data_IF_222790406153
#
_entry.id   IF_222790406153
#
_cell.length_a   1.000
_cell.length_b   1.000
_cell.length_c   1.000
_cell.angle_alpha   90.00
_cell.angle_beta   90.00
_cell.angle_gamma   90.00
#
_symmetry.space_group_name_H-M   'P 1'
#
loop_
_entity.id
_entity.type
_entity.pdbx_description
1 polymer ?
#
# COMPACT_ATOMS: atom_id res chain seq x y z
N UNK A 1 3.19 -10.44 -12.26
CA UNK A 1 2.13 -9.70 -11.55
C UNK A 1 2.64 -8.15 -12.38
N UNK A 2 1.87 -7.40 -12.59
CA UNK A 2 1.73 -6.06 -13.13
C UNK A 2 1.22 -4.71 -12.09
N UNK A 3 2.06 -4.05 -11.92
CA UNK A 3 2.07 -3.02 -11.21
C UNK A 3 1.53 -1.97 -11.66
N UNK A 4 0.39 -0.76 -10.90
CA UNK A 4 0.21 0.67 -11.42
C UNK A 4 0.10 1.70 -10.31
N UNK A 5 1.00 2.74 -10.58
CA UNK A 5 0.72 3.39 -9.59
C UNK A 5 -0.82 4.35 -9.72
N UNK A 6 -1.44 4.47 -9.14
CA UNK A 6 -2.72 5.44 -9.27
C UNK A 6 -3.07 6.80 -8.44
N UNK A 7 -1.63 7.08 -8.04
CA UNK A 7 -1.06 8.52 -7.12
C UNK A 7 -1.31 7.81 -5.69
N UNK A 8 -0.13 9.03 -4.94
CA UNK A 8 0.14 8.64 -3.57
C UNK A 8 0.37 7.41 -3.17
N UNK A 9 -0.49 7.03 -2.68
CA UNK A 9 -0.27 5.99 -1.64
C UNK A 9 -1.07 4.17 -2.73
N UNK A 10 -2.16 4.76 -3.55
CA UNK A 10 -2.68 4.28 -4.29
C UNK A 10 -2.10 2.99 -5.45
N UNK A 11 -1.62 1.69 -5.04
CA UNK A 11 -2.06 1.14 -6.46
C UNK A 11 -2.67 0.20 -6.48
N UNK A 12 -2.35 -0.18 -8.20
CA UNK A 12 -3.11 -1.48 -8.63
C UNK A 12 -2.20 -2.42 -8.89
N UNK A 13 -2.67 -3.96 -8.38
CA UNK A 13 -1.70 -5.21 -8.82
C UNK A 13 -2.82 -5.75 -9.50
N UNK A 14 -2.57 -6.17 -9.96
CA UNK A 14 -3.12 -7.45 -11.99
C UNK A 14 -2.56 -8.29 -12.14
N UNK A 15 -3.13 -9.31 -11.53
CA UNK A 15 -2.36 -10.68 -11.69
C UNK A 15 -3.58 -11.56 -12.80
N UNK A 16 -3.20 -12.81 -13.48
CA UNK A 16 -4.22 -13.95 -14.33
C UNK A 16 -5.28 -13.01 -14.18
N UNK A 17 -5.79 -12.18 -14.80
CA UNK A 17 -7.11 -11.36 -14.61
C UNK A 17 -7.64 -11.02 -13.54
N UNK A 18 -7.27 -11.01 -12.60
CA UNK A 18 -7.53 -10.45 -11.30
C UNK A 18 -6.95 -9.07 -10.64
N UNK A 19 -8.04 -8.34 -10.31
CA UNK A 19 -7.33 -6.49 -9.83
C UNK A 19 -7.98 -6.51 -8.71
N UNK A 20 -6.47 -5.81 -7.74
CA UNK A 20 -6.83 -5.98 -6.82
C UNK A 20 -5.91 -4.23 -6.47
N UNK A 21 -6.79 -3.56 -5.91
CA UNK A 21 -6.32 -2.40 -5.52
C UNK A 21 -5.95 -1.68 -4.21
N UNK A 22 -5.13 -0.99 -3.59
CA UNK A 22 -4.48 -0.66 -2.43
C UNK A 22 -4.97 0.63 -2.28
N UNK A 23 -5.33 0.85 -0.79
CA UNK A 23 -5.16 2.55 -0.68
C UNK A 23 -6.11 3.32 -1.57
N UNK A 24 -6.76 3.40 -2.19
CA UNK A 24 -7.40 4.50 -3.09
C UNK A 24 -8.49 5.12 -2.21
N UNK A 25 -7.61 6.09 -2.02
CA UNK A 25 -7.72 7.60 -1.17
C UNK A 25 -7.85 8.84 -1.14
N UNK A 26 -7.92 9.64 -1.34
CA UNK A 26 -8.42 11.31 -1.88
C UNK A 26 -7.48 11.37 -2.95
N UNK A 27 -6.28 11.43 -2.44
CA UNK A 27 -5.08 11.45 -3.62
C UNK A 27 -5.03 10.38 -4.50
N UNK A 28 -5.58 9.53 -5.04
CA UNK A 28 -5.81 8.78 -5.99
C UNK A 28 -5.99 9.24 -7.27
N UNK A 29 -6.13 8.79 -8.23
CA UNK A 29 -6.72 8.55 -9.33
C UNK A 29 -8.26 8.23 -9.69
N UNK A 30 -9.16 9.21 -10.25
CA UNK A 30 -10.29 8.90 -9.97
C UNK A 30 -10.94 7.26 -10.55
N UNK A 31 -10.22 7.36 -11.29
CA UNK A 31 -10.41 5.72 -11.94
C UNK A 31 -9.86 4.48 -11.52
N UNK A 32 -9.02 4.32 -10.45
CA UNK A 32 -8.31 3.36 -9.69
C UNK A 32 -8.99 2.39 -9.63
N UNK A 33 -10.31 2.63 -8.89
CA UNK A 33 -11.08 1.42 -8.86
C UNK A 33 -12.18 0.68 -10.16
N UNK A 34 -11.67 1.24 -11.17
CA UNK A 34 -12.05 0.67 -12.68
C UNK A 34 -11.95 -0.59 -13.01
N UNK A 35 -12.72 -1.77 -12.87
CA UNK A 35 -12.68 -3.44 -12.74
C UNK A 35 -11.73 -4.00 -11.52
N UNK A 36 -11.94 -3.20 -10.11
CA UNK A 36 -11.20 -3.87 -9.29
C UNK A 36 -12.25 -5.07 -9.17
N UNK A 37 -11.42 -6.36 -8.35
CA UNK A 37 -12.74 -7.41 -8.00
C UNK A 37 -12.14 -7.21 -6.63
N UNK A 38 -10.93 -6.73 -5.80
CA UNK A 38 -10.65 -6.31 -4.62
C UNK A 38 -10.15 -4.99 -4.65
N UNK A 39 -10.18 -4.20 -3.00
CA UNK A 39 -9.79 -3.18 -2.39
C UNK A 39 -9.38 -3.86 -1.22
N UNK A 40 -7.85 -3.45 -0.73
CA UNK A 40 -7.19 -3.29 0.43
C UNK A 40 -6.82 -1.99 0.81
N UNK A 41 -7.29 -1.76 2.15
CA UNK A 41 -7.54 -0.61 2.72
C UNK A 41 -6.33 -0.64 4.10
N UNK A 42 -5.42 0.11 4.36
CA UNK A 42 -4.15 0.00 5.43
C UNK A 42 -4.97 0.69 6.37
N UNK A 43 -5.32 1.78 6.32
CA UNK A 43 -6.31 2.46 7.83
C UNK A 43 -6.63 4.07 7.20
N UNK A 44 -7.44 4.18 8.04
CA UNK A 44 -8.83 5.86 7.99
C UNK A 44 -7.87 6.93 7.27
N UNK A 45 -6.90 6.88 7.32
CA UNK A 45 -6.58 8.56 7.13
C UNK A 45 -6.96 8.94 5.44
N UNK A 46 -7.30 10.36 5.33
CA UNK A 46 -8.15 10.53 3.70
C UNK A 46 -7.39 10.23 2.77
N UNK A 47 -6.03 10.11 2.86
CA UNK A 47 -4.91 9.72 1.68
C UNK A 47 -5.20 8.56 1.06
N UNK A 48 -5.51 7.52 2.11
CA UNK A 48 -5.40 5.83 1.98
C UNK A 48 -6.88 5.50 1.52
N UNK A 49 -8.17 6.54 2.12
CA UNK A 49 -9.30 5.97 2.64
C UNK A 49 -10.18 6.89 2.03
N UNK A 50 -11.22 6.47 0.61
CA UNK A 50 -12.34 7.84 0.43
C UNK A 50 -13.33 6.74 1.05
N UNK A 51 -13.97 7.21 1.82
CA UNK A 51 -15.50 6.36 2.19
C UNK A 51 -16.67 6.52 0.86
N UNK A 52 -16.71 7.91 0.55
CA UNK A 52 -17.87 8.36 -0.76
C UNK A 52 -17.68 7.10 -1.94
N UNK A 53 -16.29 6.68 -2.12
CA UNK A 53 -15.75 6.26 -3.01
C UNK A 53 -15.92 4.63 -3.11
N UNK A 54 -15.25 4.27 -2.25
CA UNK A 54 -15.62 2.89 -1.74
C UNK A 54 -17.16 2.58 -1.46
N UNK A 55 -17.91 3.56 -1.01
CA UNK A 55 -19.54 3.07 -0.99
C UNK A 55 -19.77 2.91 -2.17
N UNK A 56 -19.87 4.33 -2.98
CA UNK A 56 -20.18 4.20 -4.47
C UNK A 56 -19.54 3.14 -5.04
N UNK A 57 -18.36 2.70 -5.31
CA UNK A 57 -17.77 1.42 -6.22
C UNK A 57 -18.31 0.16 -5.60
N UNK A 58 -18.68 -0.20 -4.32
CA UNK A 58 -19.33 -1.30 -3.78
C UNK A 58 -21.28 -1.42 -4.55
N UNK A 59 -21.38 0.14 -4.43
CA UNK A 59 -22.91 -0.37 -4.73
C UNK A 59 -22.94 -0.33 -6.21
N UNK A 60 -21.89 0.08 -7.04
CA UNK A 60 -22.06 -0.67 -8.42
C UNK A 60 -21.59 -1.65 -8.92
N UNK A 61 -20.71 -2.26 -7.72
CA UNK A 61 -20.50 -3.66 -8.02
C UNK A 61 -20.78 -4.53 -7.04
N UNK A 62 -21.59 -5.57 -7.04
CA UNK A 62 -22.45 -6.29 -6.00
C UNK A 62 -21.02 -7.59 -5.37
N UNK A 63 -19.89 -7.79 -6.32
CA UNK A 63 -19.16 -8.68 -6.36
C UNK A 63 -17.78 -8.07 -5.86
N UNK A 64 -17.65 -6.76 -5.92
CA UNK A 64 -16.52 -6.19 -4.88
C UNK A 64 -16.75 -6.56 -3.42
N UNK A 65 -15.30 -6.55 -3.35
CA UNK A 65 -14.59 -7.33 -2.09
C UNK A 65 -13.81 -6.33 -1.44
N UNK A 66 -13.63 -5.84 -0.11
CA UNK A 66 -12.87 -5.43 0.49
C UNK A 66 -12.48 -5.61 1.79
N UNK A 67 -11.37 -5.51 2.17
CA UNK A 67 -10.62 -5.90 3.70
C UNK A 67 -9.68 -5.14 3.91
N UNK A 68 -9.83 -4.40 4.88
CA UNK A 68 -9.18 -3.16 5.83
C UNK A 68 -9.25 -3.09 7.19
N UNK A 69 -8.40 -3.05 7.72
CA UNK A 69 -8.66 -2.58 9.40
C UNK A 69 -9.96 -2.14 9.89
N UNK A 70 -9.85 -2.49 11.37
CA UNK A 70 -11.18 -2.23 11.60
C UNK A 70 -11.67 -0.69 11.59
N UNK A 71 -11.00 0.05 11.88
CA UNK A 71 -11.19 1.45 12.25
C UNK A 71 -11.88 2.07 10.73
N UNK A 72 -11.21 1.46 9.40
CA UNK A 72 -11.48 1.87 8.20
C UNK A 72 -13.42 0.56 8.00
N UNK A 73 -13.30 -0.77 8.52
CA UNK A 73 -14.26 -1.14 8.42
C UNK A 73 -15.43 -0.56 9.06
N UNK A 74 -15.59 -0.12 10.17
CA UNK A 74 -16.67 0.29 11.01
C UNK A 74 -16.88 1.30 10.06
N UNK A 75 -16.00 2.29 9.57
CA UNK A 75 -17.04 3.30 8.68
C UNK A 75 -17.34 3.42 7.62
N UNK A 76 -17.33 1.67 7.28
CA UNK A 76 -18.05 1.40 5.99
C UNK A 76 -19.05 0.18 6.55
N UNK A 77 -19.44 0.35 7.51
CA UNK A 77 -20.45 -0.08 7.82
C UNK A 77 -21.95 0.18 7.88
N UNK A 78 -22.61 -1.02 7.34
CA UNK A 78 -23.80 -0.84 6.37
C UNK A 78 -23.73 -1.36 5.12
N UNK A 79 -22.81 -1.24 4.51
CA UNK A 79 -22.39 -1.88 3.48
C UNK A 79 -23.08 -3.50 3.54
N UNK A 80 -24.07 -3.94 2.96
CA UNK A 80 -24.65 -4.83 2.71
C UNK A 80 -24.00 -5.90 2.35
N UNK A 81 -24.24 -7.78 2.64
CA UNK A 81 -23.64 -8.70 2.13
C UNK A 81 -22.31 -9.54 2.47
N UNK A 82 -21.68 -8.69 3.73
CA UNK A 82 -20.28 -9.33 4.22
C UNK A 82 -19.15 -9.05 3.05
N UNK A 83 -19.34 -7.69 2.41
CA UNK A 83 -18.36 -7.63 1.68
C UNK A 83 -16.95 -6.94 1.86
N UNK A 84 -17.86 -6.18 3.50
CA UNK A 84 -16.36 -5.72 4.28
C UNK A 84 -15.42 -6.92 4.86
N UNK A 85 -14.30 -7.07 4.90
CA UNK A 85 -14.01 -8.39 5.90
C UNK A 85 -12.77 -7.20 6.68
N UNK A 86 -12.85 -7.12 7.81
CA UNK A 86 -11.97 -6.75 8.85
C UNK A 86 -10.66 -7.93 9.05
N UNK A 87 -9.36 -7.09 8.78
CA UNK A 87 -8.12 -7.65 8.82
C UNK A 87 -7.13 -7.45 10.07
N UNK A 88 -6.39 -7.92 10.32
CA UNK A 88 -5.23 -7.36 11.66
C UNK A 88 -4.14 -8.33 11.44
N UNK A 89 -2.85 -7.71 11.93
CA UNK A 89 -1.75 -8.75 11.98
C UNK A 89 -1.61 -10.26 12.28
N UNK A 90 -1.00 -10.96 11.26
CA UNK A 90 -0.96 -12.41 11.26
C UNK A 90 -2.46 -12.81 10.78
N UNK A 91 -3.24 -12.20 10.05
CA UNK A 91 -3.71 -12.79 8.92
C UNK A 91 -3.67 -13.52 7.79
N UNK A 92 -4.23 -13.84 7.01
CA UNK A 92 -3.79 -14.64 6.07
C UNK A 92 -5.10 -14.88 5.35
N UNK A 93 -5.25 -15.04 3.79
CA UNK A 93 -6.64 -15.15 2.48
C UNK A 93 -6.05 -14.79 1.33
N UNK A 94 -7.12 -15.39 0.62
CA UNK A 94 -6.81 -15.70 -0.89
C UNK A 94 -8.05 -14.57 -1.40
N UNK A 95 -7.66 -13.47 -2.77
CA UNK A 95 -8.38 -12.96 -3.56
C UNK A 95 -7.85 -13.89 -4.97
N UNK A 96 -8.95 -14.62 -5.21
CA UNK A 96 -9.27 -15.55 -6.82
C UNK A 96 -7.57 -15.90 -7.05
N UNK A 97 -6.90 -16.93 -6.20
CA UNK A 97 -5.85 -17.77 -6.06
C UNK A 97 -4.14 -16.56 -5.76
N UNK A 98 -4.64 -15.28 -5.46
CA UNK A 98 -3.63 -14.31 -5.06
C UNK A 98 -3.74 -14.24 -3.44
N UNK A 99 -2.25 -15.02 -3.05
CA UNK A 99 -2.57 -15.14 -1.13
C UNK A 99 -2.31 -13.27 -0.87
N UNK A 100 -2.53 -13.72 0.30
CA UNK A 100 -2.32 -12.02 0.71
C UNK A 100 -2.24 -12.02 2.39
N UNK A 101 -0.70 -11.76 3.01
CA UNK A 101 -0.83 -11.73 4.43
C UNK A 101 -0.89 -10.14 4.83
N UNK A 102 -1.36 -10.40 6.68
CA UNK A 102 -1.48 -8.46 7.34
C UNK A 102 -1.06 -8.22 7.90
N UNK A 103 0.21 -7.48 8.04
CA UNK A 103 1.16 -7.59 9.12
C UNK A 103 1.25 -6.29 9.46
N UNK A 104 1.56 -5.82 10.83
CA UNK A 104 1.85 -4.95 11.59
C UNK A 104 -0.10 -4.30 12.48
N UNK A 105 0.48 -3.65 12.88
CA UNK A 105 -0.52 -3.05 13.86
C UNK A 105 -0.85 -1.23 13.88
N UNK A 106 0.17 -0.85 14.27
CA UNK A 106 0.08 0.70 14.36
C UNK A 106 0.61 1.47 13.06
N UNK A 107 0.18 2.60 13.03
CA UNK A 107 0.53 3.55 12.24
C UNK A 107 2.33 4.22 13.09
N UNK A 108 2.59 4.80 11.98
CA UNK A 108 4.37 5.57 12.53
C UNK A 108 4.11 6.63 13.54
N UNK A 109 5.10 7.00 14.11
CA UNK A 109 4.53 7.86 14.79
C UNK A 109 4.60 9.28 13.98
N UNK A 110 3.46 10.24 13.97
CA UNK A 110 3.12 11.25 13.61
C UNK A 110 3.89 12.50 14.77
N UNK A 111 3.18 12.43 15.84
CA UNK A 111 4.29 13.60 17.00
C UNK A 111 3.69 12.55 18.18
N UNK A 112 4.25 13.13 19.34
CA UNK A 112 4.17 12.23 20.51
C UNK A 112 2.87 12.88 21.54
N UNK A 113 2.20 13.94 20.94
CA UNK A 113 0.84 14.54 21.52
C UNK A 113 -0.15 14.12 20.47
N UNK A 114 -0.25 12.97 19.52
CA UNK A 114 -1.35 12.90 18.70
C UNK A 114 -1.27 11.47 19.12
N UNK A 115 -2.47 10.82 19.02
CA UNK A 115 -3.36 9.49 19.17
C UNK A 115 -2.53 8.68 17.85
N UNK A 116 -1.72 7.32 18.10
CA UNK A 116 -1.39 6.46 16.73
C UNK A 116 -2.55 5.62 16.58
N UNK A 117 -2.94 5.98 14.90
CA UNK A 117 -4.04 5.41 14.53
C UNK A 117 -3.93 3.97 14.59
N UNK A 118 -4.34 2.74 14.10
CA UNK A 118 -4.48 1.53 13.49
C UNK A 118 -3.76 1.35 11.95
N UNK A 119 -3.02 0.41 11.37
CA UNK A 119 -2.76 0.37 10.66
C UNK A 119 -1.97 -1.07 10.54
N UNK A 120 -2.45 -1.40 9.04
CA UNK A 120 -2.19 -2.70 8.58
C UNK A 120 -1.45 -2.62 7.76
N UNK A 121 -0.55 -3.55 6.79
CA UNK A 121 0.42 -3.60 5.74
C UNK A 121 -0.22 -4.76 5.31
N UNK A 122 0.23 -5.38 3.12
CA UNK A 122 -0.63 -6.08 2.70
C UNK A 122 0.93 -6.75 1.86
N UNK A 123 1.28 -7.75 2.30
CA UNK A 123 1.91 -8.53 1.60
C UNK A 123 1.01 -9.72 0.65
N UNK A 124 0.98 -9.09 -0.61
CA UNK A 124 0.24 -10.05 -1.93
C UNK A 124 1.30 -10.56 -3.05
N UNK A 125 0.61 -11.88 -3.09
CA UNK A 125 1.50 -12.50 -3.69
C UNK A 125 2.38 -13.71 -3.33
N UNK A 126 3.22 -14.71 -4.28
CA UNK A 126 3.95 -15.93 -3.42
C UNK A 126 5.09 -15.73 -4.07
N UNK A 127 5.91 -16.79 -3.50
CA UNK A 127 7.56 -16.60 -3.89
C UNK A 127 7.81 -17.23 -5.41
N UNK A 128 6.94 -17.51 -5.83
CA UNK A 128 6.87 -18.29 -7.25
C UNK A 128 6.29 -17.35 -8.13
N UNK A 129 5.94 -15.87 -8.03
CA UNK A 129 5.27 -15.33 -9.06
C UNK A 129 6.27 -13.99 -8.65
N UNK A 130 6.13 -13.22 -7.77
CA UNK A 130 6.77 -12.16 -7.06
C UNK A 130 5.95 -11.70 -6.32
N UNK A 131 6.70 -11.25 -4.38
CA UNK A 131 5.84 -10.68 -3.83
C UNK A 131 6.23 -8.95 -3.73
N UNK A 132 4.65 -8.53 -3.49
CA UNK A 132 4.33 -6.84 -3.26
C UNK A 132 4.39 -6.46 -1.80
N UNK A 133 4.98 -5.87 -0.94
CA UNK A 133 4.74 -5.51 0.39
C UNK A 133 4.35 -4.06 0.13
N UNK A 134 2.94 -3.45 0.55
CA UNK A 134 2.58 -2.26 1.14
C UNK A 134 2.31 -1.82 2.52
N UNK A 135 2.92 -1.15 2.91
CA UNK A 135 3.16 -1.19 4.28
C UNK A 135 2.11 -0.17 5.05
N UNK A 136 1.84 0.34 4.08
CA UNK A 136 0.70 1.76 4.53
C UNK A 136 2.02 2.72 5.17
N UNK A 137 1.12 3.54 6.18
CA UNK A 137 1.67 4.02 6.99
C UNK A 137 2.45 4.13 8.10
N UNK A 138 3.27 2.69 7.82
CA UNK A 138 4.18 2.04 9.06
C UNK A 138 5.88 1.78 8.12
N UNK A 139 6.32 1.75 9.32
CA UNK A 139 7.92 0.71 9.26
C UNK A 139 7.83 -0.34 9.55
N UNK A 140 6.73 -1.41 8.95
CA UNK A 140 6.58 -2.61 9.56
C UNK A 140 7.49 -3.33 8.74
N UNK A 141 8.12 -4.42 9.69
CA UNK A 141 8.74 -5.67 8.88
C UNK A 141 7.77 -6.71 8.98
N UNK A 142 7.67 -7.13 7.04
CA UNK A 142 6.83 -8.43 7.99
C UNK A 142 7.74 -9.74 7.69
N UNK A 143 7.05 -11.31 8.23
CA UNK A 143 7.98 -12.35 8.79
C UNK A 143 8.46 -12.99 7.45
N UNK A 144 8.60 -12.71 6.33
CA UNK A 144 9.08 -13.20 5.22
C UNK A 144 9.82 -12.58 3.98
N UNK A 145 10.56 -12.60 3.42
CA UNK A 145 11.56 -11.73 2.09
C UNK A 145 10.36 -11.23 1.34
N UNK A 146 10.62 -9.72 0.84
CA UNK A 146 9.95 -9.27 0.04
C UNK A 146 10.83 -8.70 -1.31
N UNK A 147 10.00 -9.45 -2.22
CA UNK A 147 10.97 -8.88 -3.72
C UNK A 147 10.27 -7.61 -3.81
N UNK A 148 9.29 -6.85 -3.83
CA UNK A 148 9.38 -5.71 -4.43
C UNK A 148 8.99 -4.81 -2.88
N UNK A 149 9.02 -3.66 -2.02
CA UNK A 149 8.28 -3.20 -1.30
C UNK A 149 8.06 -1.69 -2.03
N UNK A 150 6.77 -1.58 -1.78
CA UNK A 150 5.85 0.16 -2.04
C UNK A 150 6.59 0.92 -0.24
N UNK A 151 7.39 1.91 -0.65
CA UNK A 151 8.32 2.22 -0.09
C UNK A 151 7.29 4.02 0.29
N UNK A 152 6.70 4.03 1.29
CA UNK A 152 6.19 5.31 1.94
C UNK A 152 7.38 6.48 1.75
N UNK A 153 7.75 7.18 1.30
CA UNK A 153 9.00 8.15 1.05
C UNK A 153 8.97 9.35 1.83
N UNK A 154 7.65 9.74 2.41
CA UNK A 154 7.36 10.46 3.07
C UNK A 154 5.88 10.82 3.52
N UNK A 155 6.02 11.94 4.53
CA UNK A 155 4.86 11.78 5.31
C UNK A 155 5.01 12.94 6.56
N UNK A 156 3.88 13.24 7.29
CA UNK A 156 4.29 14.62 8.97
C UNK A 156 5.17 13.23 9.30
N UNK A 157 5.17 12.01 9.99
CA UNK A 157 5.62 11.19 10.41
C UNK A 157 6.96 10.58 10.05
N UNK A 158 7.31 11.13 8.95
CA UNK A 158 8.70 10.50 8.35
C UNK A 158 10.05 11.41 8.63
N UNK A 159 11.34 10.83 8.40
CA UNK A 159 12.23 11.49 8.06
C UNK A 159 12.80 10.42 7.02
N UNK A 160 13.65 11.05 5.62
CA UNK A 160 14.23 10.21 4.66
C UNK A 160 14.81 9.48 5.33
N UNK A 161 16.17 9.48 6.21
CA UNK A 161 16.72 8.62 7.32
C UNK A 161 16.07 7.54 7.52
N UNK A 162 15.03 7.63 8.05
CA UNK A 162 14.02 6.36 8.93
C UNK A 162 13.49 5.65 7.68
N UNK A 163 13.42 5.84 6.39
CA UNK A 163 12.88 5.51 5.25
C UNK A 163 13.71 4.52 4.49
N UNK A 164 15.37 5.07 4.74
CA UNK A 164 16.42 4.65 4.17
C UNK A 164 16.73 3.07 5.52
N UNK A 165 16.72 3.66 6.65
CA UNK A 165 17.16 2.25 7.66
C UNK A 165 15.96 1.49 7.39
N UNK A 166 14.82 1.56 7.18
CA UNK A 166 13.18 0.79 6.71
C UNK A 166 13.72 -0.22 6.04
N UNK A 167 14.53 0.50 4.94
CA UNK A 167 14.63 -0.51 3.51
C UNK A 167 15.95 -1.24 3.38
N UNK A 168 16.77 -0.99 4.42
CA UNK A 168 17.80 -1.95 5.22
C UNK A 168 17.54 -2.55 5.48
N UNK A 169 16.51 -2.65 6.42
CA UNK A 169 15.81 -4.04 7.34
C UNK A 169 15.35 -4.94 6.42
N UNK A 170 14.23 -4.28 5.65
CA UNK A 170 13.36 -4.91 4.63
C UNK A 170 14.37 -5.84 3.79
N UNK A 171 15.58 -5.11 3.42
CA UNK A 171 16.06 -5.49 2.41
C UNK A 171 15.44 -6.44 1.00
N UNK A 172 14.67 -5.11 0.04
CA UNK A 172 13.84 -5.73 -0.53
C UNK A 172 15.07 -6.45 -1.76
N UNK A 173 14.32 -6.73 -2.98
CA UNK A 173 15.05 -7.20 -4.30
C UNK A 173 15.16 -5.58 -5.01
N UNK A 174 13.63 -4.99 -5.02
CA UNK A 174 13.17 -3.73 -5.97
C UNK A 174 12.51 -2.84 -4.56
N UNK A 175 12.54 -1.63 -4.55
CA UNK A 175 11.92 -0.57 -3.80
C UNK A 175 11.20 0.30 -4.89
N UNK A 176 9.73 0.67 -4.78
CA UNK A 176 9.20 1.31 -5.60
C UNK A 176 8.29 2.60 -4.18
N UNK A 177 8.62 3.41 -4.71
CA UNK A 177 8.25 4.90 -4.48
C UNK A 177 6.49 5.09 -4.13
N UNK A 178 6.06 5.14 -2.87
CA UNK A 178 4.88 5.60 -2.85
C UNK A 178 4.77 6.93 -1.94
N UNK A 179 3.58 7.28 -1.17
CA UNK A 179 3.66 8.59 -0.77
C UNK A 179 4.19 10.05 -1.04
N UNK A 180 4.30 10.22 -2.54
CA UNK A 180 5.57 11.40 -2.94
C UNK A 180 4.42 12.28 -3.18
N UNK A 181 3.11 12.29 -3.18
CA UNK A 181 2.28 13.31 -3.69
C UNK A 181 2.20 14.60 -3.03
N UNK A 182 2.82 14.82 -1.02
CA UNK A 182 3.11 15.94 -0.63
C UNK A 182 4.64 16.58 -1.17
N UNK A 183 5.43 15.96 -1.56
CA UNK A 183 6.98 16.53 -2.13
C UNK A 183 6.35 17.17 -3.62
N UNK A 184 6.83 18.49 -3.61
CA UNK A 184 7.48 19.36 -4.98
C UNK A 184 8.58 18.32 -5.66
N UNK A 185 8.44 18.63 -6.63
CA UNK A 185 9.48 17.99 -7.45
C UNK A 185 10.44 18.26 -7.08
N UNK A 186 11.32 18.85 -6.97
CA UNK A 186 12.74 19.31 -6.24
C UNK A 186 13.04 18.42 -5.18
N UNK A 187 11.91 18.28 -3.88
CA UNK A 187 11.59 17.50 -2.61
C UNK A 187 11.65 16.06 -3.30
N UNK A 188 10.54 15.45 -4.07
CA UNK A 188 10.89 14.26 -4.38
C UNK A 188 12.91 13.70 -5.23
N UNK A 189 12.71 14.53 -6.33
CA UNK A 189 14.12 14.35 -6.18
C UNK A 189 15.49 14.40 -5.67
N UNK A 190 15.13 14.69 -4.33
CA UNK A 190 16.00 14.70 -3.34
C UNK A 190 16.49 13.56 -2.14
N UNK A 191 14.72 13.37 -2.35
CA UNK A 191 14.29 11.97 -1.55
C UNK A 191 15.44 10.71 -2.35
N UNK A 192 14.75 10.56 -3.80
CA UNK A 192 15.21 9.89 -4.73
C UNK A 192 16.79 9.54 -4.81
N UNK A 193 17.59 10.75 -4.59
CA UNK A 193 18.88 10.63 -4.40
C UNK A 193 19.56 10.04 -3.87
N UNK A 194 18.87 10.50 -2.26
CA UNK A 194 19.63 9.60 -0.85
C UNK A 194 19.00 8.46 -1.13
N UNK A 195 18.04 8.07 -1.27
CA UNK A 195 17.44 6.45 -1.19
C UNK A 195 18.21 5.39 -2.60
N UNK A 196 18.12 6.04 -3.43
CA UNK A 196 19.51 5.35 -4.74
C UNK A 196 20.57 5.25 -4.41
N UNK A 197 21.11 6.53 -3.39
CA UNK A 197 22.42 6.24 -2.96
C UNK A 197 22.44 5.22 -1.91
N UNK A 198 21.93 5.41 -0.31
CA UNK A 198 22.08 4.66 0.62
C UNK A 198 21.05 3.08 0.17
N UNK A 199 20.47 2.65 -0.48
CA UNK A 199 20.02 1.44 -1.21
C UNK A 199 21.16 0.53 -2.16
N UNK A 200 22.18 1.33 -2.76
CA UNK A 200 23.29 0.40 -3.56
C UNK A 200 23.60 -0.71 -2.48
N UNK A 201 24.09 -0.18 -1.17
CA UNK A 201 24.96 -1.02 -0.01
C UNK A 201 23.90 -2.49 0.08
N UNK A 202 22.81 -2.33 0.12
CA UNK A 202 22.10 -3.47 0.70
C UNK A 202 21.52 -4.18 -0.72
N UNK A 203 22.00 -3.82 -1.91
CA UNK A 203 21.56 -4.48 -3.26
C UNK A 203 19.98 -4.13 -4.05
N UNK A 204 19.41 -3.13 -3.52
CA UNK A 204 18.15 -3.29 -3.23
C UNK A 204 17.95 -1.84 -4.69
N UNK A 205 17.29 -2.41 -5.90
CA UNK A 205 17.17 -1.41 -6.75
C UNK A 205 15.79 -0.21 -6.35
N UNK A 206 16.07 0.64 -6.65
CA UNK A 206 15.07 2.00 -5.77
C UNK A 206 14.78 2.76 -7.30
N UNK A 207 13.67 2.80 -7.00
CA UNK A 207 13.29 4.09 -8.63
C UNK A 207 11.73 4.58 -8.23
N UNK A 208 11.34 5.32 -8.46
CA UNK A 208 10.17 6.55 -8.24
C UNK A 208 9.43 6.04 -9.75
N UNK A 209 8.33 5.56 -9.78
CA UNK A 209 7.49 5.34 -10.66
C UNK A 209 5.90 6.43 -10.86
N UNK A 210 5.82 7.10 -12.09
CA UNK A 210 4.91 7.98 -12.10
C UNK A 210 3.80 7.42 -12.20
N UNK A 211 2.85 8.25 -12.00
CA UNK A 211 1.31 7.82 -11.54
C UNK A 211 0.76 7.45 -12.89
N UNK A 212 0.33 6.34 -12.81
CA UNK A 212 -0.57 5.86 -14.03
C UNK A 212 0.41 4.91 -15.13
N UNK A 213 1.93 4.75 -14.93
CA UNK A 213 2.45 4.13 -15.59
C UNK A 213 2.62 3.12 -14.87
N UNK A 214 2.56 1.82 -15.81
CA UNK A 214 2.80 0.32 -15.32
C UNK A 214 4.30 -0.48 -15.19
N UNK A 215 4.41 -1.30 -14.43
CA UNK A 215 5.56 -2.04 -14.22
C UNK A 215 5.29 -3.54 -14.00
N UNK A 216 6.00 -4.20 -14.44
CA UNK A 216 6.33 -5.72 -14.33
C UNK A 216 7.19 -6.25 -13.31
N UNK A 217 6.77 -6.92 -12.56
CA UNK A 217 7.12 -7.40 -11.37
C UNK A 217 7.53 -8.68 -11.82
N UNK A 218 8.62 -9.32 -11.40
CA UNK A 218 9.11 -10.55 -11.63
C UNK A 218 9.49 -11.41 -10.46
#
# INVERSE_FOLDING_TARGET
MRLTRRGHACVRLEQDGVVIVIDPGNYSDPHALDGAHAVLVTHEHVDHFAEPVLRAAAEADPGLRIWADRAVADQLAGLGGGRVTVVGDGDAFDIEGIGVEVHGELHAVVHPDLPRVTNVGFLVGDTDTATVFHPGDAFTVPTRPVDTLLLPVHGPWSKTGEVIDYAREIRPRSALSIHDGGLSESGNALADNMLQMCLRDVGADYQRVAAGAGIELT
#
